data_IF_975345921065
#
_entry.id   IF_975345921065
#
_cell.length_a   1.000
_cell.length_b   1.000
_cell.length_c   1.000
_cell.angle_alpha   90.00
_cell.angle_beta   90.00
_cell.angle_gamma   90.00
#
_symmetry.space_group_name_H-M   'P 1'
#
loop_
_entity.id
_entity.type
_entity.pdbx_description
1 polymer ?
#
# COMPACT_ATOMS: atom_id res chain seq x y z
N UNK A 1 7.33 -27.92 14.68
CA UNK A 1 6.03 -26.79 13.84
C UNK A 1 5.51 -25.57 14.77
N UNK A 2 5.93 -24.37 14.32
CA UNK A 2 5.31 -23.15 15.11
C UNK A 2 4.13 -23.11 15.73
N UNK A 3 4.01 -22.93 16.84
CA UNK A 3 2.46 -23.18 17.87
C UNK A 3 1.52 -21.85 17.19
N UNK A 4 0.06 -22.66 16.94
CA UNK A 4 -0.61 -21.93 17.14
C UNK A 4 -0.74 -20.66 17.90
N UNK A 5 -1.30 -19.14 17.44
CA UNK A 5 -1.31 -18.12 17.73
C UNK A 5 -2.54 -17.67 18.00
N UNK A 6 -3.01 -16.90 19.33
CA UNK A 6 -4.28 -15.89 18.80
C UNK A 6 -3.83 -14.77 18.98
N UNK A 7 -4.57 -14.09 17.23
CA UNK A 7 -3.90 -12.92 16.93
C UNK A 7 -5.52 -12.27 16.72
N UNK A 8 -5.33 -10.83 17.62
CA UNK A 8 -6.33 -9.81 17.45
C UNK A 8 -5.97 -8.54 16.42
N UNK A 9 -5.81 -8.95 15.06
CA UNK A 9 -6.06 -7.47 14.38
C UNK A 9 -7.18 -6.63 14.51
N UNK A 10 -6.63 -5.20 14.60
CA UNK A 10 -7.14 -4.11 14.84
C UNK A 10 -7.08 -3.23 13.67
N UNK A 11 -8.10 -3.31 12.56
CA UNK A 11 -7.52 -2.83 11.32
C UNK A 11 -9.18 -2.69 10.40
N UNK A 12 -9.49 -1.69 9.74
CA UNK A 12 -10.01 -1.44 8.65
C UNK A 12 -10.55 -2.96 7.83
N UNK A 13 -11.78 -3.52 8.05
CA UNK A 13 -12.06 -4.93 7.54
C UNK A 13 -12.62 -4.78 6.25
N UNK A 14 -12.81 -3.81 5.57
CA UNK A 14 -12.97 -3.66 4.25
C UNK A 14 -11.70 -3.20 3.21
N UNK A 15 -10.67 -3.15 4.18
CA UNK A 15 -9.30 -2.80 3.16
C UNK A 15 -9.17 -4.46 2.78
N UNK A 16 -8.45 -4.20 1.17
CA UNK A 16 -7.87 -5.73 1.04
C UNK A 16 -6.31 -6.01 1.16
N UNK A 17 -5.76 -4.78 2.25
CA UNK A 17 -4.69 -5.67 2.94
C UNK A 17 -5.16 -6.28 3.86
N UNK A 18 -5.90 -5.78 4.78
CA UNK A 18 -6.45 -6.53 6.17
C UNK A 18 -7.01 -7.73 5.57
N UNK A 19 -7.63 -8.23 4.58
CA UNK A 19 -7.86 -9.51 4.03
C UNK A 19 -7.24 -10.15 3.86
N UNK A 20 -5.92 -9.49 2.81
CA UNK A 20 -5.09 -10.70 2.44
C UNK A 20 -4.40 -10.99 3.40
N UNK A 21 -4.23 -10.03 4.63
CA UNK A 21 -3.37 -10.33 5.82
C UNK A 21 -3.23 -11.66 7.01
N UNK A 22 -4.82 -11.44 6.83
CA UNK A 22 -5.58 -12.07 7.87
C UNK A 22 -5.78 -13.60 7.08
N UNK A 23 -6.27 -13.90 6.01
CA UNK A 23 -6.43 -14.82 5.08
C UNK A 23 -5.06 -15.86 5.36
N UNK A 24 -3.79 -15.22 4.80
CA UNK A 24 -2.60 -15.42 5.21
C UNK A 24 -2.26 -16.53 6.57
N UNK A 25 -2.13 -15.67 7.62
CA UNK A 25 -2.34 -15.68 8.86
C UNK A 25 -3.13 -17.23 9.14
N UNK A 26 -4.64 -17.01 8.82
CA UNK A 26 -5.68 -18.30 8.75
C UNK A 26 -5.22 -19.68 8.13
N UNK A 27 -4.22 -19.43 6.72
CA UNK A 27 -4.27 -20.41 6.25
C UNK A 27 -2.79 -20.89 6.87
N UNK A 28 -1.92 -20.28 7.80
CA UNK A 28 -0.74 -21.37 8.22
C UNK A 28 -1.74 -21.39 10.13
N UNK A 29 -2.60 -21.48 9.91
CA UNK A 29 -3.01 -22.10 11.47
C UNK A 29 -3.36 -21.21 12.54
N UNK A 30 -3.05 -19.97 12.14
CA UNK A 30 -3.44 -19.03 13.30
C UNK A 30 -4.84 -18.83 13.89
N UNK A 31 -5.23 -18.66 14.64
CA UNK A 31 -6.79 -18.31 15.16
C UNK A 31 -6.62 -16.65 15.73
N UNK A 32 -7.29 -16.18 14.40
CA UNK A 32 -7.88 -14.46 14.01
C UNK A 32 -8.83 -14.00 13.96
N UNK A 33 -8.66 -12.79 14.52
CA UNK A 33 -10.52 -12.45 15.00
C UNK A 33 -9.68 -10.66 14.39
N UNK A 34 -10.61 -10.28 13.53
CA UNK A 34 -10.44 -8.71 13.50
C UNK A 34 -11.78 -8.01 14.02
N UNK A 35 -11.36 -7.28 14.72
CA UNK A 35 -11.54 -5.87 15.46
C UNK A 35 -11.90 -4.31 14.74
N UNK A 36 -12.80 -3.67 13.97
CA UNK A 36 -12.95 -2.89 12.82
C UNK A 36 -13.99 -1.59 13.90
N UNK A 37 -13.58 -0.39 13.21
CA UNK A 37 -14.43 1.19 13.26
C UNK A 37 -14.98 0.74 12.16
N UNK A 38 -14.98 -0.36 11.20
CA UNK A 38 -16.02 -0.23 9.93
C UNK A 38 -16.73 -1.31 10.02
N UNK A 39 -17.93 -1.36 9.99
CA UNK A 39 -18.90 -2.33 9.92
C UNK A 39 -18.25 -3.27 8.51
N UNK A 40 -18.34 -4.06 8.76
CA UNK A 40 -18.53 -5.29 7.52
C UNK A 40 -18.35 -6.60 7.62
N UNK A 41 -18.28 -8.00 7.24
CA UNK A 41 -18.35 -9.01 7.67
C UNK A 41 -17.77 -9.65 8.53
N UNK A 42 -17.74 -10.76 9.01
CA UNK A 42 -16.67 -11.39 10.12
C UNK A 42 -15.61 -11.03 10.60
N UNK A 43 -16.41 -9.46 11.15
CA UNK A 43 -15.42 -8.65 12.59
C UNK A 43 -16.60 -8.21 13.59
N UNK A 44 -15.79 -7.77 14.33
CA UNK A 44 -16.34 -7.26 15.73
C UNK A 44 -16.36 -6.05 15.42
N UNK A 45 -17.06 -5.15 15.27
CA UNK A 45 -17.39 -3.98 15.28
C UNK A 45 -17.36 -2.60 16.65
N UNK A 46 -16.08 -2.66 16.93
CA UNK A 46 -16.30 -1.76 18.18
C UNK A 46 -16.56 -0.31 18.62
N UNK A 47 -16.87 0.41 17.51
CA UNK A 47 -17.61 1.44 17.13
C UNK A 47 -17.09 2.75 16.24
N UNK A 48 -17.88 3.80 15.71
CA UNK A 48 -17.33 4.15 14.48
C UNK A 48 -15.95 5.01 14.83
N UNK A 49 -15.46 5.34 13.48
CA UNK A 49 -14.17 5.78 12.91
C UNK A 49 -14.74 7.45 13.51
N UNK A 50 -13.29 8.06 14.87
CA UNK A 50 -13.53 9.07 15.48
C UNK A 50 -13.18 10.38 14.28
N UNK A 51 -14.72 10.87 14.63
CA UNK A 51 -14.01 12.22 13.63
C UNK A 51 -13.22 13.11 13.91
N UNK A 52 -11.96 13.21 13.30
CA UNK A 52 -10.94 13.91 14.23
C UNK A 52 -10.52 15.57 13.37
N UNK A 53 -12.29 15.90 13.46
CA UNK A 53 -12.82 17.15 13.33
C UNK A 53 -12.30 18.22 14.85
N UNK A 54 -11.79 19.43 13.94
CA UNK A 54 -11.42 20.62 14.95
C UNK A 54 -12.63 20.71 16.06
N UNK A 55 -13.81 21.12 15.80
CA UNK A 55 -14.79 21.04 16.87
C UNK A 55 -15.26 20.05 17.94
N UNK A 56 -14.40 19.19 17.77
CA UNK A 56 -14.82 17.94 18.73
C UNK A 56 -13.42 17.70 19.87
N UNK A 57 -12.70 19.04 19.94
CA UNK A 57 -11.61 18.46 20.70
C UNK A 57 -11.82 17.66 22.19
N UNK A 58 -12.80 18.96 22.54
CA UNK A 58 -13.30 18.89 24.03
C UNK A 58 -14.01 16.78 24.28
N UNK A 59 -14.47 16.52 23.29
CA UNK A 59 -15.52 15.17 23.66
C UNK A 59 -14.15 14.21 23.18
N UNK A 60 -13.26 14.67 22.19
CA UNK A 60 -12.74 13.40 21.49
C UNK A 60 -11.92 12.47 23.00
N UNK A 61 -11.49 13.00 23.95
CA UNK A 61 -10.93 12.49 25.12
C UNK A 61 -11.71 11.59 25.76
N UNK A 62 -13.04 11.47 25.81
CA UNK A 62 -13.81 10.38 26.66
C UNK A 62 -14.25 9.75 25.80
N UNK A 63 -14.64 10.04 24.50
CA UNK A 63 -14.95 9.07 23.01
C UNK A 63 -14.13 8.18 23.26
N UNK A 64 -12.47 8.76 22.60
CA UNK A 64 -11.75 7.41 22.52
C UNK A 64 -11.65 6.55 23.77
N UNK A 65 -11.67 7.32 25.12
CA UNK A 65 -11.46 6.30 26.00
C UNK A 65 -12.76 5.18 26.35
N UNK A 66 -13.73 5.68 26.15
CA UNK A 66 -15.33 4.77 25.85
C UNK A 66 -14.89 3.70 24.95
N UNK A 67 -14.55 4.44 23.54
CA UNK A 67 -14.40 2.56 22.80
C UNK A 67 -13.38 2.10 22.98
N UNK A 68 -12.46 2.57 23.66
CA UNK A 68 -10.97 1.67 23.90
C UNK A 68 -11.13 0.69 25.06
N UNK A 69 -12.25 1.12 25.75
CA UNK A 69 -12.57 0.69 26.71
C UNK A 69 -13.72 -0.84 26.36
N UNK A 70 -14.66 -0.07 25.18
CA UNK A 70 -15.50 -1.55 24.23
C UNK A 70 -14.64 -2.15 23.75
N UNK A 71 -13.30 -1.86 22.81
CA UNK A 71 -11.87 -3.14 22.48
C UNK A 71 -11.40 -3.77 23.32
N UNK A 72 -10.82 -2.76 24.34
CA UNK A 72 -10.38 -4.21 25.44
C UNK A 72 -11.29 -5.18 25.93
N UNK A 73 -12.78 -4.89 26.46
CA UNK A 73 -13.50 -6.04 26.73
C UNK A 73 -13.75 -6.66 25.87
N UNK A 74 -13.56 -6.62 24.65
CA UNK A 74 -13.93 -7.72 23.23
C UNK A 74 -12.35 -8.53 22.59
N UNK A 75 -11.32 -7.89 23.22
CA UNK A 75 -10.17 -8.36 23.42
C UNK A 75 -9.50 -9.62 24.51
N UNK A 76 -10.39 -8.88 25.87
CA UNK A 76 -10.19 -10.05 26.63
C UNK A 76 -11.16 -10.98 26.56
N UNK A 77 -11.92 -10.80 25.64
CA UNK A 77 -13.17 -12.34 25.68
C UNK A 77 -12.41 -12.81 24.69
N UNK A 78 -11.47 -12.34 23.83
CA UNK A 78 -10.72 -13.49 22.98
C UNK A 78 -9.81 -13.82 23.47
N UNK A 79 -8.72 -13.22 24.30
CA UNK A 79 -7.93 -13.73 24.75
C UNK A 79 -6.34 -14.01 23.85
N UNK A 80 -5.90 -12.99 23.18
CA UNK A 80 -5.37 -13.14 22.12
C UNK A 80 -3.86 -13.24 22.62
N UNK A 81 -2.91 -13.93 22.26
CA UNK A 81 -1.00 -14.12 22.10
C UNK A 81 -0.60 -12.67 22.05
N UNK A 82 -1.53 -11.98 20.65
CA UNK A 82 -0.82 -10.54 19.82
C UNK A 82 -1.90 -9.85 19.64
N UNK A 83 -1.41 -8.40 20.01
CA UNK A 83 -2.37 -7.21 18.92
C UNK A 83 -2.09 -6.58 17.90
N UNK A 84 -2.46 -6.86 17.01
CA UNK A 84 -2.24 -6.00 15.62
C UNK A 84 -2.68 -5.38 15.77
N UNK A 85 -2.58 -3.46 15.35
CA UNK A 85 -3.38 -2.64 14.86
C UNK A 85 -2.55 -2.28 13.43
N UNK A 86 -3.47 -2.37 12.49
CA UNK A 86 -2.88 -1.19 10.99
C UNK A 86 -2.89 -0.07 11.14
N UNK A 87 -2.49 1.25 10.85
CA UNK A 87 -2.03 2.28 10.98
C UNK A 87 -1.69 2.74 11.91
N UNK A 88 -0.88 3.71 12.01
CA UNK A 88 -0.53 4.60 13.47
C UNK A 88 -2.10 5.74 14.08
N UNK A 89 -2.79 5.84 12.94
CA UNK A 89 -4.10 6.64 13.23
C UNK A 89 -5.12 5.69 13.87
N UNK A 90 -6.54 6.28 14.16
CA UNK A 90 -7.50 5.59 14.32
C UNK A 90 -7.15 3.80 14.78
N UNK A 91 -7.17 2.90 13.81
CA UNK A 91 -7.15 1.30 14.41
C UNK A 91 -5.67 1.42 15.58
N UNK A 92 -4.61 1.69 14.90
CA UNK A 92 -3.32 1.54 15.61
C UNK A 92 -3.59 2.68 16.68
N UNK A 93 -4.15 3.48 16.78
CA UNK A 93 -4.24 4.23 18.39
C UNK A 93 -5.08 3.37 18.99
N UNK A 94 -6.02 3.33 18.77
CA UNK A 94 -6.96 2.10 19.99
C UNK A 94 -6.34 0.64 20.12
N UNK A 95 -5.23 0.41 19.12
CA UNK A 95 -4.75 -0.95 19.82
C UNK A 95 -3.50 -0.74 20.55
N UNK A 96 -2.65 0.28 20.06
CA UNK A 96 -1.43 0.75 21.35
C UNK A 96 -2.18 0.64 22.87
N UNK A 97 -3.23 0.86 23.41
CA UNK A 97 -4.04 1.62 24.64
C UNK A 97 -4.84 0.36 25.39
N UNK A 98 -4.56 -1.09 24.78
CA UNK A 98 -4.78 -2.13 24.73
C UNK A 98 -3.44 -2.24 25.95
N UNK A 99 -4.25 -3.35 27.36
CA UNK A 99 -3.72 -3.51 28.42
C UNK A 99 -3.59 -4.79 28.63
N UNK A 100 -2.22 -5.46 29.03
CA UNK A 100 -1.99 -7.02 29.26
C UNK A 100 -1.91 -8.03 28.19
N UNK A 101 -1.71 -7.33 26.75
CA UNK A 101 -1.04 -8.07 25.52
C UNK A 101 0.01 -7.56 24.84
N UNK A 102 1.15 -8.01 24.57
CA UNK A 102 2.02 -7.54 23.54
C UNK A 102 1.25 -6.71 21.85
N UNK A 103 2.17 -5.75 22.00
CA UNK A 103 1.26 -4.39 20.93
C UNK A 103 1.90 -4.68 19.71
N UNK A 104 1.33 -4.97 18.63
CA UNK A 104 2.19 -4.63 17.28
C UNK A 104 1.85 -3.26 16.64
N UNK A 105 2.13 -2.18 15.77
CA UNK A 105 1.53 -1.82 14.68
C UNK A 105 2.08 -1.52 13.42
N UNK A 106 1.04 -1.51 12.23
CA UNK A 106 1.76 -1.25 11.35
C UNK A 106 1.54 -0.03 10.89
N UNK A 107 2.69 0.78 10.23
CA UNK A 107 3.11 1.86 9.47
C UNK A 107 2.80 2.26 8.04
N UNK A 108 1.37 2.50 7.39
CA UNK A 108 0.84 2.61 6.14
C UNK A 108 1.36 3.16 5.29
N UNK A 109 2.00 4.49 5.75
CA UNK A 109 2.34 5.38 4.54
C UNK A 109 1.52 6.88 5.07
N UNK A 110 0.39 7.10 5.00
CA UNK A 110 -0.05 8.00 4.78
C UNK A 110 -0.01 9.04 6.59
N UNK A 111 0.24 7.78 7.56
CA UNK A 111 -0.06 8.13 8.91
C UNK A 111 0.97 8.92 9.09
N UNK A 112 2.38 8.48 8.36
CA UNK A 112 3.67 8.30 8.76
C UNK A 112 3.92 10.23 7.95
N UNK A 113 3.89 10.05 6.48
CA UNK A 113 4.36 10.68 5.26
C UNK A 113 2.99 11.92 5.51
N UNK A 114 2.07 12.21 5.64
CA UNK A 114 1.25 13.10 5.61
C UNK A 114 0.88 14.05 6.87
N UNK A 115 -0.20 12.58 7.71
CA UNK A 115 -1.27 12.79 8.79
C UNK A 115 -0.03 14.34 9.34
N UNK A 116 1.16 13.81 10.20
CA UNK A 116 1.65 14.59 10.97
C UNK A 116 2.05 16.27 10.55
N UNK A 117 2.15 16.27 9.40
CA UNK A 117 1.97 17.79 8.60
C UNK A 117 0.53 18.13 8.89
N UNK A 118 -0.29 17.73 9.13
CA UNK A 118 -1.33 18.33 8.99
C UNK A 118 -2.09 18.81 9.60
N UNK A 119 -1.65 18.30 11.29
CA UNK A 119 -1.91 18.75 12.64
C UNK A 119 -0.95 18.16 13.35
N UNK A 120 -0.46 19.03 14.74
CA UNK A 120 0.17 18.58 15.82
C UNK A 120 -0.65 17.62 16.59
N UNK A 121 -1.73 17.64 16.56
CA UNK A 121 -2.13 16.62 17.80
C UNK A 121 -2.17 15.61 16.78
N UNK A 122 -2.43 15.00 15.53
CA UNK A 122 -2.45 14.12 15.32
C UNK A 122 -0.63 13.40 15.21
N UNK A 123 0.49 14.45 14.53
CA UNK A 123 2.29 14.25 14.94
C UNK A 123 1.91 13.64 16.87
N UNK A 124 1.14 14.33 17.25
CA UNK A 124 1.69 14.34 18.76
C UNK A 124 0.76 12.29 18.79
N UNK A 125 -0.68 12.39 18.53
CA UNK A 125 -0.85 10.93 18.37
C UNK A 125 -0.15 9.52 17.64
N UNK A 126 0.04 10.24 16.65
CA UNK A 126 0.99 8.93 15.94
C UNK A 126 2.10 8.57 16.75
N UNK A 127 2.96 9.18 17.20
CA UNK A 127 4.17 9.75 18.51
C UNK A 127 3.72 8.66 19.40
N UNK A 128 2.90 9.30 20.07
CA UNK A 128 2.33 8.39 20.98
C UNK A 128 1.99 6.91 21.11
N UNK A 129 1.42 6.59 19.52
CA UNK A 129 1.15 5.17 19.03
C UNK A 129 2.43 4.52 18.85
N UNK A 130 3.30 4.81 18.62
CA UNK A 130 4.35 4.16 18.35
C UNK A 130 5.07 3.55 19.74
N UNK A 131 5.29 4.98 20.28
CA UNK A 131 5.65 5.03 21.89
C UNK A 131 4.76 3.47 22.80
N UNK A 132 3.66 3.21 22.76
CA UNK A 132 3.06 2.51 23.41
C UNK A 132 2.87 1.28 22.76
N UNK A 133 3.41 1.21 21.54
CA UNK A 133 3.22 -0.05 21.20
C UNK A 133 4.61 -0.79 21.62
N UNK A 134 4.32 -2.40 21.47
CA UNK A 134 6.10 -3.51 21.60
C UNK A 134 6.84 -4.01 20.20
N UNK A 135 6.29 -3.63 19.20
CA UNK A 135 6.86 -3.37 17.76
C UNK A 135 6.19 -2.36 16.70
N UNK A 136 6.53 -1.73 16.24
CA UNK A 136 6.17 -1.25 15.08
C UNK A 136 7.01 -1.43 13.78
N UNK A 137 6.30 -1.83 12.78
CA UNK A 137 6.49 -2.75 11.74
C UNK A 137 6.17 -1.04 10.20
N UNK A 138 6.64 -1.29 9.20
CA UNK A 138 6.59 -0.50 8.32
C UNK A 138 7.66 -0.87 6.88
N UNK A 139 7.08 -0.12 5.65
CA UNK A 139 8.16 0.55 4.95
C UNK A 139 9.47 1.02 5.15
N UNK A 140 10.74 0.26 4.50
CA UNK A 140 12.16 0.75 5.45
C UNK A 140 11.79 2.51 5.54
N UNK A 141 11.62 3.06 4.22
CA UNK A 141 11.34 4.21 4.35
C UNK A 141 10.46 4.73 6.00
N UNK A 142 9.47 4.21 5.93
CA UNK A 142 8.84 4.95 7.13
C UNK A 142 9.55 4.55 8.39
N UNK A 143 10.18 3.62 8.63
CA UNK A 143 11.25 2.98 9.74
C UNK A 143 12.14 3.88 9.69
N UNK A 144 13.19 4.24 8.43
CA UNK A 144 13.76 5.09 8.80
C UNK A 144 13.35 6.70 9.36
N UNK A 145 12.05 7.33 9.30
CA UNK A 145 11.44 8.55 9.43
C UNK A 145 11.01 8.44 10.75
N UNK A 146 10.77 7.26 11.25
CA UNK A 146 9.99 6.73 12.39
C UNK A 146 11.00 7.02 13.37
N UNK A 147 12.14 6.44 13.06
CA UNK A 147 13.74 6.58 13.91
C UNK A 147 14.38 7.83 14.90
N UNK A 148 14.10 8.94 13.15
CA UNK A 148 13.91 9.96 13.26
C UNK A 148 13.20 10.69 14.77
N UNK A 149 12.16 10.48 15.27
CA UNK A 149 11.33 10.21 16.13
C UNK A 149 12.09 10.48 17.92
N UNK A 150 13.22 9.85 17.79
CA UNK A 150 13.90 8.90 18.83
C UNK A 150 12.92 8.47 19.75
N UNK A 151 12.23 7.50 19.74
CA UNK A 151 11.08 6.79 20.11
C UNK A 151 12.09 5.70 20.00
N UNK A 152 12.02 5.19 21.90
CA UNK A 152 12.57 3.64 21.67
C UNK A 152 11.51 2.39 21.48
N UNK A 153 11.68 2.13 20.02
CA UNK A 153 10.75 0.70 19.46
C UNK A 153 11.44 0.18 19.14
N UNK A 154 11.26 -1.12 18.88
CA UNK A 154 11.32 -2.74 18.23
C UNK A 154 10.49 -2.05 16.54
N UNK A 155 11.69 -1.74 15.81
CA UNK A 155 11.04 -1.29 14.66
C UNK A 155 11.35 -2.16 13.65
N UNK A 156 10.61 -2.61 12.96
CA UNK A 156 10.63 -3.94 12.09
C UNK A 156 10.77 -3.20 10.55
N UNK A 157 11.68 -2.92 9.71
CA UNK A 157 11.07 -2.65 8.32
C UNK A 157 10.86 -3.82 7.75
N UNK A 158 9.68 -3.68 6.61
CA UNK A 158 9.21 -4.92 5.70
C UNK A 158 8.04 -3.84 4.90
N UNK A 159 8.04 -4.71 3.78
CA UNK A 159 7.23 -4.86 2.73
C UNK A 159 6.27 -5.41 2.81
N UNK A 160 5.00 -4.97 2.13
CA UNK A 160 4.42 -6.32 2.22
C UNK A 160 4.27 -7.05 0.92
N UNK A 161 5.01 -7.05 0.26
CA UNK A 161 5.39 -7.76 -0.92
C UNK A 161 4.57 -8.07 -2.36
N UNK A 162 5.21 -8.43 -2.79
CA UNK A 162 4.80 -8.95 -4.05
C UNK A 162 3.87 -10.64 -4.35
N UNK A 163 2.80 -11.10 -4.55
CA UNK A 163 2.77 -12.17 -5.23
C UNK A 163 3.37 -13.02 -6.43
N UNK A 164 4.19 -13.38 -6.19
CA UNK A 164 5.18 -14.03 -7.23
C UNK A 164 5.06 -15.15 -7.38
N UNK A 165 3.97 -15.60 -7.45
CA UNK A 165 2.94 -17.19 -7.76
C UNK A 165 1.87 -16.32 -9.36
N UNK A 166 1.67 -14.88 -8.53
CA UNK A 166 0.66 -14.21 -9.51
C UNK A 166 1.51 -13.58 -10.67
N UNK A 167 1.81 -12.45 -10.08
CA UNK A 167 2.51 -11.52 -10.68
C UNK A 167 3.65 -11.83 -11.96
N UNK A 168 3.79 -12.94 -12.62
CA UNK A 168 4.64 -13.18 -13.59
C UNK A 168 4.76 -12.50 -14.86
N UNK A 169 6.12 -12.57 -15.89
CA UNK A 169 5.95 -12.36 -16.93
C UNK A 169 4.94 -13.18 -17.74
N UNK A 170 4.05 -12.68 -18.60
CA UNK A 170 3.41 -13.23 -19.80
C UNK A 170 4.18 -12.34 -21.43
N UNK A 171 3.65 -13.24 -22.60
CA UNK A 171 3.97 -12.59 -23.64
C UNK A 171 3.71 -10.98 -24.22
N UNK A 172 4.65 -10.03 -24.48
CA UNK A 172 4.52 -8.77 -24.07
C UNK A 172 3.44 -8.40 -25.10
N UNK A 173 2.19 -7.56 -25.02
CA UNK A 173 2.03 -6.57 -26.22
C UNK A 173 1.91 -5.35 -26.03
N UNK A 174 1.88 -4.40 -27.29
CA UNK A 174 2.09 -3.06 -27.26
C UNK A 174 0.88 -2.54 -25.97
N UNK A 175 0.62 -2.30 -24.47
CA UNK A 175 0.36 -1.75 -23.60
C UNK A 175 0.82 -0.82 -22.90
N UNK A 176 0.59 -0.06 -22.25
CA UNK A 176 0.92 1.02 -21.36
C UNK A 176 -0.08 1.07 -20.64
N UNK A 177 0.26 0.87 -19.17
CA UNK A 177 -0.94 0.45 -18.15
C UNK A 177 -0.47 1.15 -16.99
N UNK A 178 -1.47 2.26 -16.49
CA UNK A 178 -2.07 2.87 -15.43
C UNK A 178 -2.99 2.19 -14.48
N UNK A 179 -2.60 1.52 -13.03
CA UNK A 179 -2.97 0.74 -12.28
C UNK A 179 -2.86 0.86 -10.95
N UNK A 180 -3.94 2.05 -10.70
CA UNK A 180 -3.98 2.95 -9.63
C UNK A 180 -5.33 3.30 -9.38
N UNK A 181 -5.96 3.77 -8.65
CA UNK A 181 -7.38 4.48 -8.19
C UNK A 181 -7.02 5.82 -8.66
N UNK A 182 -8.38 6.25 -9.10
CA UNK A 182 -8.68 7.64 -9.47
C UNK A 182 -8.52 8.63 -8.53
N UNK A 183 -7.73 8.77 -7.87
CA UNK A 183 -7.54 9.50 -6.34
C UNK A 183 -6.80 10.41 -6.65
N UNK A 184 -6.96 11.75 -5.94
CA UNK A 184 -5.75 13.19 -6.04
C UNK A 184 -4.56 12.40 -5.77
N UNK A 185 -4.48 11.82 -4.95
CA UNK A 185 -2.88 11.36 -4.23
C UNK A 185 -2.27 10.36 -5.40
N UNK A 186 -2.95 9.91 -5.95
CA UNK A 186 -2.48 9.13 -7.17
C UNK A 186 -2.57 9.79 -8.72
N UNK A 187 -2.72 11.21 -8.57
CA UNK A 187 -1.79 12.12 -10.20
C UNK A 187 -2.88 11.35 -11.34
N UNK A 188 -3.84 10.44 -11.43
CA UNK A 188 -4.39 10.32 -12.99
C UNK A 188 -5.10 11.57 -13.73
N UNK A 189 -4.86 12.72 -13.42
CA UNK A 189 -5.25 13.58 -14.28
C UNK A 189 -3.43 13.96 -15.47
N UNK A 190 -2.07 13.58 -14.92
CA UNK A 190 -1.40 14.02 -15.16
C UNK A 190 -0.97 13.11 -16.39
N UNK A 191 -1.29 11.76 -16.04
CA UNK A 191 -1.53 10.63 -16.99
C UNK A 191 -2.41 10.68 -18.09
N UNK A 192 -3.36 11.39 -17.52
CA UNK A 192 -5.07 11.93 -18.69
C UNK A 192 -4.09 12.49 -20.08
N UNK A 193 -3.74 13.28 -19.07
CA UNK A 193 -2.79 14.36 -20.04
C UNK A 193 -1.52 14.35 -21.09
N UNK A 194 -0.69 13.26 -20.66
CA UNK A 194 0.36 12.74 -21.12
C UNK A 194 -0.25 11.62 -22.32
N UNK A 195 -1.49 11.20 -22.38
CA UNK A 195 -2.08 9.82 -22.65
C UNK A 195 -2.20 11.02 -23.98
N UNK A 196 -3.28 11.71 -23.70
CA UNK A 196 -3.84 12.96 -24.70
C UNK A 196 -3.16 13.34 -25.80
N UNK A 197 -1.54 13.83 -25.51
CA UNK A 197 -0.59 14.13 -26.28
C UNK A 197 0.25 13.23 -27.10
N UNK A 198 0.05 11.75 -26.71
CA UNK A 198 0.31 10.17 -27.18
C UNK A 198 -0.29 9.62 -28.13
N UNK A 199 -1.52 10.03 -27.92
CA UNK A 199 -2.07 9.04 -28.17
C UNK A 199 -2.34 9.04 -29.89
N UNK A 200 -2.04 9.99 -30.57
CA UNK A 200 -2.05 9.49 -32.18
C UNK A 200 -0.61 9.39 -32.99
N UNK A 201 0.26 9.19 -31.41
CA UNK A 201 1.74 9.06 -32.21
C UNK A 201 1.71 7.56 -32.03
N UNK A 202 1.29 6.92 -31.18
CA UNK A 202 1.40 5.42 -30.60
C UNK A 202 0.29 5.11 -30.81
N UNK A 203 -0.32 5.04 -32.34
CA UNK A 203 -1.42 4.54 -32.85
C UNK A 203 -1.58 3.10 -32.60
N UNK A 204 -1.02 2.11 -32.27
CA UNK A 204 -0.77 0.69 -32.10
C UNK A 204 -0.50 0.28 -30.92
N UNK A 205 -0.30 1.41 -30.03
CA UNK A 205 -0.70 0.61 -28.45
C UNK A 205 -1.77 1.48 -28.08
N UNK A 206 -1.74 0.75 -27.00
CA UNK A 206 -3.21 0.60 -26.49
C UNK A 206 -2.84 0.78 -25.19
N UNK A 207 -3.47 1.83 -23.93
CA UNK A 207 -3.57 2.70 -22.80
C UNK A 207 -4.68 2.02 -22.35
N UNK A 208 -4.38 1.20 -20.95
CA UNK A 208 -5.11 0.52 -20.24
C UNK A 208 -5.41 1.16 -18.35
N UNK A 209 -6.26 1.68 -18.54
CA UNK A 209 -6.60 2.63 -17.29
C UNK A 209 -7.17 1.39 -16.52
N UNK A 210 -6.40 1.06 -15.32
CA UNK A 210 -7.72 0.02 -14.19
C UNK A 210 -7.60 0.85 -12.79
N UNK A 211 -8.81 0.79 -12.73
CA UNK A 211 -9.41 1.47 -11.11
C UNK A 211 -10.66 1.83 -11.09
N UNK A 212 -10.62 2.86 -10.51
CA UNK A 212 -11.77 3.52 -10.19
C UNK A 212 -11.57 5.12 -9.06
N UNK A 213 -12.38 6.01 -9.03
CA UNK A 213 -12.51 6.83 -8.24
C UNK A 213 -12.95 8.01 -8.53
N UNK A 214 -12.90 9.70 -7.21
CA UNK A 214 -13.63 10.53 -7.54
C UNK A 214 -13.06 11.37 -9.44
N UNK A 215 -11.88 11.02 -9.59
CA UNK A 215 -11.17 11.81 -10.61
C UNK A 215 -11.58 11.32 -12.15
N UNK A 216 -12.03 9.85 -12.29
CA UNK A 216 -12.30 8.96 -13.35
C UNK A 216 -13.12 10.15 -14.66
N UNK A 217 -14.33 10.59 -14.08
CA UNK A 217 -15.21 11.36 -14.92
C UNK A 217 -14.11 11.99 -15.76
N UNK A 218 -13.14 12.87 -15.04
CA UNK A 218 -12.49 13.64 -15.48
C UNK A 218 -11.38 13.62 -16.47
N UNK A 219 -10.72 12.49 -16.01
CA UNK A 219 -9.91 11.54 -17.00
C UNK A 219 -10.74 11.01 -17.77
N UNK A 220 -12.12 10.61 -17.95
CA UNK A 220 -12.53 10.51 -19.49
C UNK A 220 -12.75 11.72 -20.38
N UNK A 221 -13.07 12.52 -19.54
CA UNK A 221 -13.26 13.52 -20.37
C UNK A 221 -11.99 14.42 -21.18
N UNK A 222 -10.64 14.21 -20.59
CA UNK A 222 -9.36 14.37 -21.06
C UNK A 222 -9.45 13.47 -22.55
N UNK A 223 -9.87 12.48 -21.97
CA UNK A 223 -9.26 11.62 -23.17
C UNK A 223 -10.43 10.94 -24.21
N UNK A 224 -11.67 12.11 -24.13
CA UNK A 224 -12.48 11.53 -25.36
C UNK A 224 -12.33 11.35 -26.50
N UNK A 225 -11.31 11.66 -26.85
CA UNK A 225 -10.66 11.45 -28.50
C UNK A 225 -10.20 10.95 -29.06
N UNK A 226 -9.79 9.91 -27.85
CA UNK A 226 -8.39 8.75 -28.11
C UNK A 226 -9.31 7.75 -27.91
N UNK A 227 -8.88 6.46 -29.16
CA UNK A 227 -9.68 5.58 -29.47
C UNK A 227 -8.67 4.40 -29.34
N UNK A 228 -7.31 4.83 -28.60
CA UNK A 228 -6.82 3.60 -28.31
C UNK A 228 -6.88 3.56 -26.45
N UNK A 229 -7.72 4.04 -25.89
CA UNK A 229 -7.76 4.03 -24.50
C UNK A 229 -8.44 3.06 -23.90
N UNK A 230 -8.31 2.30 -23.16
CA UNK A 230 -9.08 1.47 -22.36
C UNK A 230 -9.55 1.90 -21.08
N UNK A 231 -10.52 2.04 -20.22
CA UNK A 231 -11.04 2.25 -18.77
C UNK A 231 -11.62 0.79 -18.29
N UNK A 232 -10.82 0.32 -17.56
CA UNK A 232 -11.31 -1.29 -17.28
C UNK A 232 -12.35 -1.24 -15.95
N UNK A 233 -12.22 0.06 -14.44
CA UNK A 233 -13.02 0.02 -13.83
C UNK A 233 -12.06 -1.09 -13.01
N UNK A 234 -12.36 -1.48 -11.81
CA UNK A 234 -12.11 -1.89 -10.95
C UNK A 234 -11.63 -3.62 -11.37
N UNK A 235 -10.79 -4.40 -11.27
CA UNK A 235 -10.65 -5.02 -11.73
C UNK A 235 -10.27 -6.42 -10.48
N UNK A 236 -10.18 -7.52 -10.60
CA UNK A 236 -9.90 -8.90 -9.73
C UNK A 236 -8.39 -9.10 -9.60
N UNK A 237 -7.99 -9.26 -8.81
CA UNK A 237 -6.38 -9.48 -8.94
C UNK A 237 -5.57 -9.59 -9.76
N UNK A 238 -6.19 -11.28 -10.18
CA UNK A 238 -6.13 -12.43 -11.37
C UNK A 238 -6.06 -11.40 -12.77
N UNK A 239 -6.94 -10.97 -12.70
CA UNK A 239 -7.25 -10.29 -14.39
C UNK A 239 -5.94 -8.83 -14.06
N UNK A 240 -6.35 -8.15 -13.01
CA UNK A 240 -4.75 -7.33 -13.11
C UNK A 240 -3.39 -7.44 -13.15
N UNK A 241 -3.14 -8.84 -12.70
CA UNK A 241 -1.78 -9.57 -12.67
C UNK A 241 -1.84 -9.65 -14.62
N UNK A 242 -2.53 -10.30 -14.80
CA UNK A 242 -2.58 -10.26 -16.37
C UNK A 242 -2.28 -8.91 -17.28
N UNK A 243 -3.22 -8.17 -17.06
CA UNK A 243 -2.93 -7.13 -17.63
C UNK A 243 -1.44 -6.41 -17.50
N UNK A 244 -1.10 -6.26 -16.61
CA UNK A 244 0.28 -6.09 -16.21
C UNK A 244 1.56 -7.61 -16.31
N UNK A 245 1.15 -8.21 -16.02
CA UNK A 245 2.28 -9.26 -17.22
C UNK A 245 2.37 -9.14 -18.39
N UNK A 246 1.10 -8.84 -19.15
CA UNK A 246 1.25 -8.71 -20.72
C UNK A 246 1.52 -6.97 -21.25
N UNK A 247 1.81 -5.89 -20.13
CA UNK A 247 2.08 -5.09 -20.31
C UNK A 247 3.86 -4.41 -20.69
N UNK A 248 3.99 -3.67 -22.01
CA UNK A 248 5.13 -3.18 -22.00
C UNK A 248 5.62 -2.29 -21.24
N UNK A 249 4.25 -1.50 -20.44
CA UNK A 249 5.17 -0.11 -19.74
C UNK A 249 4.46 0.16 -18.63
N UNK A 250 4.28 -0.08 -17.37
CA UNK A 250 2.99 0.33 -16.60
C UNK A 250 3.88 1.90 -16.05
N UNK A 251 2.55 2.76 -15.97
CA UNK A 251 2.70 4.13 -15.28
C UNK A 251 2.73 4.35 -13.43
N UNK A 252 3.50 4.59 -12.74
CA UNK A 252 3.05 4.79 -11.47
C UNK A 252 3.38 5.92 -10.53
N UNK A 253 2.54 6.97 -10.84
CA UNK A 253 2.53 8.72 -11.01
C UNK A 253 2.17 8.74 -9.59
N UNK A 254 1.95 8.22 -8.28
CA UNK A 254 1.33 8.99 -6.90
C UNK A 254 2.19 10.10 -6.59
N UNK A 255 1.70 11.42 -5.95
CA UNK A 255 2.14 12.32 -5.57
C UNK A 255 2.75 11.88 -3.96
N UNK A 256 2.28 11.17 -3.43
CA UNK A 256 2.50 10.21 -1.77
C UNK A 256 2.55 8.94 -2.27
N UNK A 257 3.78 8.06 -1.89
CA UNK A 257 3.54 6.71 -1.81
C UNK A 257 4.21 6.00 -0.57
N UNK A 258 4.49 5.29 0.30
CA UNK A 258 5.60 4.72 0.76
C UNK A 258 5.94 3.32 0.33
N UNK A 259 4.90 2.36 -0.21
CA UNK A 259 5.80 1.25 -0.90
C UNK A 259 4.43 1.42 -2.53
N UNK A 260 4.74 1.87 -3.62
CA UNK A 260 3.99 1.96 -4.24
C UNK A 260 4.33 0.31 -5.16
N UNK A 261 3.43 -0.97 -4.61
CA UNK A 261 2.80 -2.00 -4.88
C UNK A 261 3.14 -1.96 -6.02
N UNK A 262 2.62 -1.42 -7.25
CA UNK A 262 2.48 -1.42 -8.52
C UNK A 262 3.41 -1.28 -9.01
N UNK A 263 4.46 -0.87 -8.62
CA UNK A 263 5.94 -0.62 -9.00
C UNK A 263 6.50 -2.14 -8.80
N UNK A 264 6.20 -2.71 -8.11
CA UNK A 264 7.15 -3.85 -7.83
C UNK A 264 6.47 -5.06 -8.48
N UNK A 265 4.88 -5.21 -8.37
CA UNK A 265 4.25 -5.95 -9.35
C UNK A 265 4.27 -5.86 -10.69
N UNK A 266 4.67 -4.58 -11.11
CA UNK A 266 5.46 -4.48 -12.49
C UNK A 266 6.24 -5.00 -12.68
N UNK A 267 7.13 -4.60 -11.95
CA UNK A 267 9.00 -5.68 -11.99
C UNK A 267 8.77 -7.05 -11.49
N UNK A 268 8.36 -7.24 -11.11
CA UNK A 268 7.98 -9.16 -10.96
C UNK A 268 7.64 -9.70 -12.38
N UNK A 269 6.15 -8.75 -13.14
CA UNK A 269 6.26 -8.87 -14.21
C UNK A 269 7.38 -8.66 -15.07
N UNK A 270 8.44 -8.71 -14.92
CA UNK A 270 9.67 -7.64 -15.90
C UNK A 270 8.79 -6.72 -17.06
N UNK A 271 8.40 -5.96 -16.24
CA UNK A 271 7.33 -4.83 -17.28
C UNK A 271 8.51 -3.49 -16.44
N UNK A 272 9.46 -2.39 -17.10
CA UNK A 272 9.81 -1.48 -16.82
C UNK A 272 8.79 -0.40 -16.57
N UNK A 273 8.97 0.02 -15.52
CA UNK A 273 7.81 1.03 -14.79
C UNK A 273 8.71 3.20 -15.35
N UNK A 274 7.24 3.91 -15.74
CA UNK A 274 7.77 5.03 -15.20
C UNK A 274 6.88 5.93 -14.33
N UNK A 275 7.71 5.82 -13.32
CA UNK A 275 7.56 6.55 -11.92
C UNK A 275 7.59 8.26 -11.51
N UNK A 276 6.93 8.77 -10.63
CA UNK A 276 7.07 9.98 -10.22
C UNK A 276 8.12 10.17 -9.32
N UNK A 277 8.71 11.05 -9.40
CA UNK A 277 9.83 11.59 -8.55
C UNK A 277 9.51 11.63 -6.69
N UNK A 278 8.89 11.24 -6.51
CA UNK A 278 8.74 10.86 -4.65
C UNK A 278 9.99 10.09 -4.30
N UNK A 279 10.44 10.14 -3.33
CA UNK A 279 11.30 9.63 -2.51
C UNK A 279 11.42 7.70 -2.32
N UNK A 280 9.93 7.60 -2.22
CA UNK A 280 9.53 5.79 -2.70
C UNK A 280 10.36 5.57 -3.61
N UNK A 281 10.05 6.10 -4.60
CA UNK A 281 10.31 5.72 -6.03
C UNK A 281 11.78 5.66 -6.16
N UNK A 282 12.36 6.61 -5.84
CA UNK A 282 13.70 6.65 -6.07
C UNK A 282 14.92 5.77 -4.96
N UNK A 283 14.32 5.44 -4.12
CA UNK A 283 14.56 4.26 -3.44
C UNK A 283 14.44 3.18 -3.94
N UNK A 284 13.73 2.62 -5.25
CA UNK A 284 13.43 1.54 -5.70
C UNK A 284 14.87 1.89 -6.87
N UNK A 285 14.70 2.96 -7.52
CA UNK A 285 15.70 3.33 -8.43
C UNK A 285 17.09 2.61 -7.77
N UNK A 286 17.84 3.40 -6.99
CA UNK A 286 18.66 3.13 -6.06
C UNK A 286 18.93 1.55 -5.50
N UNK A 287 18.13 0.64 -5.70
CA UNK A 287 18.03 -0.78 -5.37
C UNK A 287 18.02 -1.16 -6.98
N UNK A 288 18.44 -0.86 -7.74
CA UNK A 288 18.49 -1.55 -9.09
C UNK A 288 17.32 -1.64 -10.17
N UNK A 289 16.08 -1.57 -9.85
CA UNK A 289 15.09 -1.98 -10.13
C UNK A 289 14.78 -1.24 -11.81
N UNK A 290 13.90 -1.63 -12.32
CA UNK A 290 13.83 -0.62 -13.63
C UNK A 290 12.84 0.08 -13.58
N UNK A 291 13.05 1.26 -12.85
CA UNK A 291 11.84 2.35 -12.97
C UNK A 291 13.15 3.58 -13.55
N UNK A 292 11.62 4.23 -14.30
CA UNK A 292 12.60 5.28 -15.25
C UNK A 292 11.77 6.95 -14.37
N UNK A 293 12.36 7.69 -13.61
CA UNK A 293 11.53 9.00 -12.78
C UNK A 293 11.37 10.12 -13.63
N UNK A 294 10.33 10.15 -13.57
CA UNK A 294 9.63 11.50 -14.80
C UNK A 294 9.10 12.77 -13.12
N UNK A 295 9.39 14.01 -13.60
CA UNK A 295 8.93 14.97 -12.63
C UNK A 295 7.24 14.86 -12.35
N UNK A 296 6.95 14.44 -10.91
CA UNK A 296 5.33 14.51 -10.99
C UNK A 296 4.23 15.76 -10.86
N UNK A 297 4.54 17.16 -11.90
CA UNK A 297 4.33 17.53 -11.79
C UNK A 297 4.28 18.20 -13.48
N UNK A 298 4.84 17.09 -14.24
CA UNK A 298 5.21 17.75 -15.98
C UNK A 298 4.41 16.36 -16.53
N UNK A 299 3.21 16.63 -17.40
CA UNK A 299 2.44 15.66 -18.38
C UNK A 299 3.76 15.78 -19.29
N UNK A 300 4.20 16.62 -19.99
CA UNK A 300 5.43 16.73 -21.13
C UNK A 300 6.31 15.95 -20.40
N UNK A 301 6.87 15.90 -19.44
CA UNK A 301 8.17 14.90 -19.03
C UNK A 301 7.63 13.58 -18.80
N UNK A 302 6.38 13.25 -18.47
CA UNK A 302 5.89 11.71 -18.62
C UNK A 302 5.85 11.71 -19.99
N UNK A 303 5.25 12.21 -20.75
CA UNK A 303 4.70 11.63 -21.93
C UNK A 303 6.13 11.43 -23.15
N UNK A 304 8.04 12.52 -22.75
CA UNK A 304 8.67 12.10 -23.33
C UNK A 304 9.38 10.64 -22.90
N UNK A 305 9.63 10.45 -21.36
CA UNK A 305 9.47 8.90 -20.81
C UNK A 305 9.09 8.23 -21.07
N UNK A 306 7.70 8.28 -21.99
CA UNK A 306 6.96 7.11 -22.19
C UNK A 306 7.48 6.68 -23.59
N UNK A 307 8.03 8.33 -24.48
CA UNK A 307 7.94 7.82 -25.73
C UNK A 307 9.47 7.00 -25.95
N UNK A 308 10.91 7.86 -24.88
CA UNK A 308 11.96 6.86 -24.65
C UNK A 308 12.29 5.58 -24.60
N UNK A 309 11.13 4.96 -23.66
CA UNK A 309 10.95 3.79 -23.16
C UNK A 309 10.37 2.23 -24.18
N UNK A 310 8.86 3.74 -24.64
CA UNK A 310 8.31 2.53 -25.43
C UNK A 310 8.97 2.05 -27.63
N UNK A 311 10.31 2.78 -27.90
CA UNK A 311 11.51 3.19 -28.02
C UNK A 311 12.61 2.32 -28.34
N UNK A 312 12.85 2.08 -27.00
CA UNK A 312 14.21 0.93 -26.60
C UNK A 312 13.46 -0.16 -25.87
N UNK A 313 13.41 -1.24 -26.92
CA UNK A 313 13.91 -2.50 -26.49
C UNK A 313 14.98 -3.04 -25.38
N UNK A 314 15.94 -2.32 -25.02
CA UNK A 314 16.90 -3.06 -24.53
C UNK A 314 16.16 -3.01 -22.65
N UNK A 315 15.49 -1.77 -22.83
CA UNK A 315 15.07 -1.60 -21.12
C UNK A 315 13.96 -2.30 -20.80
N UNK A 316 13.36 -2.89 -22.01
CA UNK A 316 12.22 -4.08 -21.64
C UNK A 316 12.75 -5.51 -21.71
N UNK A 317 14.14 -5.79 -22.06
CA UNK A 317 14.46 -7.19 -22.40
C UNK A 317 15.33 -7.18 -20.93
N UNK A 318 16.21 -5.96 -20.44
CA UNK A 318 16.66 -5.66 -18.72
C UNK A 318 15.38 -6.00 -18.23
N UNK A 319 14.59 -5.38 -17.99
CA UNK A 319 13.10 -5.47 -16.71
C UNK A 319 12.87 -7.53 -16.92
N UNK A 320 12.64 -7.62 -18.01
CA UNK A 320 12.15 -9.34 -18.24
C UNK A 320 13.28 -10.25 -17.53
N UNK A 321 14.30 -9.70 -17.77
CA UNK A 321 15.94 -10.61 -17.37
C UNK A 321 15.95 -10.38 -15.79
N UNK A 322 15.63 -9.40 -15.40
CA UNK A 322 16.39 -9.04 -14.02
C UNK A 322 15.20 -8.82 -12.72
N UNK A 323 13.89 -8.25 -13.41
CA UNK A 323 12.96 -7.86 -12.65
C UNK A 323 12.32 -8.83 -11.84
N UNK A 324 12.05 -10.28 -12.38
CA UNK A 324 11.19 -10.87 -11.66
C UNK A 324 12.24 -11.82 -10.44
N UNK A 325 13.31 -12.01 -10.83
CA UNK A 325 14.07 -12.87 -9.49
C UNK A 325 14.43 -11.37 -8.63
N UNK A 326 14.38 -10.08 -8.75
CA UNK A 326 15.06 -9.04 -8.08
C UNK A 326 13.73 -8.74 -7.14
N UNK A 327 12.63 -8.85 -7.44
CA UNK A 327 11.48 -8.79 -6.75
C UNK A 327 11.20 -10.22 -6.22
N UNK A 328 11.51 -11.19 -6.49
CA UNK A 328 11.27 -12.85 -5.59
C UNK A 328 12.30 -12.68 -4.83
N UNK A 329 13.18 -12.43 -5.06
CA UNK A 329 14.57 -12.64 -4.03
C UNK A 329 13.88 -11.42 -2.61
N UNK A 330 13.60 -10.35 -2.96
CA UNK A 330 13.78 -9.48 -1.94
C UNK A 330 11.81 -9.12 -1.60
N UNK A 331 11.27 -9.29 -2.17
CA UNK A 331 10.28 -8.34 -2.23
C UNK A 331 8.85 -9.76 -2.16
N UNK A 332 9.06 -10.50 -1.90
CA UNK A 332 7.97 -11.81 -2.29
C UNK A 332 7.28 -11.83 -1.11
N UNK A 333 6.19 -12.03 -1.34
CA UNK A 333 4.88 -11.96 -0.47
C UNK A 333 5.40 -12.65 0.93
N UNK A 334 5.17 -14.24 0.64
CA UNK A 334 5.34 -15.14 1.67
C UNK A 334 6.63 -15.03 2.31
N UNK A 335 7.51 -15.03 2.04
CA UNK A 335 8.94 -14.36 2.67
C UNK A 335 8.70 -13.22 2.91
N UNK A 336 8.04 -12.03 2.81
CA UNK A 336 7.61 -10.61 3.89
C UNK A 336 7.04 -11.50 4.72
N UNK A 337 5.71 -11.72 4.56
CA UNK A 337 4.72 -12.54 5.57
C UNK A 337 5.64 -13.18 6.99
N UNK A 338 6.33 -14.17 6.26
CA UNK A 338 7.05 -15.05 7.41
C UNK A 338 7.94 -14.44 8.48
N UNK A 339 8.43 -13.07 7.49
CA UNK A 339 9.63 -11.81 8.60
C UNK A 339 8.42 -11.37 9.53
N UNK A 340 7.42 -10.91 8.75
CA UNK A 340 6.03 -10.39 10.01
C UNK A 340 5.82 -11.23 11.11
N UNK A 341 5.53 -12.52 10.54
CA UNK A 341 5.23 -13.71 11.84
C UNK A 341 6.13 -14.17 12.62
N UNK A 342 7.49 -13.78 12.46
CA UNK A 342 8.54 -13.76 13.39
C UNK A 342 8.58 -12.79 14.56
N UNK A 343 7.74 -11.58 14.42
CA UNK A 343 7.85 -10.51 15.47
C UNK A 343 6.63 -10.95 15.96
N UNK A 344 5.59 -11.69 15.54
CA UNK A 344 4.42 -12.17 16.77
C UNK A 344 5.30 -13.03 17.62
N UNK A 345 6.02 -14.55 16.75
CA UNK A 345 6.29 -15.29 18.39
C UNK A 345 7.62 -14.50 18.81
N UNK A 346 8.79 -13.36 18.73
CA UNK A 346 9.17 -12.79 19.51
C UNK A 346 8.52 -12.30 20.46
N UNK A 347 7.73 -11.72 20.02
CA UNK A 347 6.65 -11.29 21.19
C UNK A 347 5.72 -11.98 22.21
N UNK A 348 5.52 -12.68 21.83
CA UNK A 348 4.32 -13.57 22.30
C UNK A 348 5.22 -14.91 23.49
N UNK A 349 6.51 -14.96 23.66
CA UNK A 349 7.16 -15.20 24.72
C UNK A 349 7.12 -15.05 26.10
#
# INVERSE_FOLDING_TARGET
MTSSLRIAVVANVNSIHTTRWVNWLRNRGHKVQIFSLNEGENCIYFGPEPALDRSLIFNLGSAVRSTTKKLQNEIDTFEPDIVHGFSLVNHGMYSSRISNYPKVVTAMGSDVLLAPKESKLLDWIIKKTVKQSDAVIGAPLLIDLIKEWKVNQNLNPNVMGVDCSLFIPLEKSNSIVFARGFEEVYNPLIVSKAIASLSSKLDKWEFILCGGGTLESKCKDILNNCGNVTFTGQLEIEKLAKIIGKAKLVISPSLSDSIPLSVLEAVACGTPVVASDILANQKWVDAGLPVTIFDKNSAEDLSLKISEIVTNDNLLQNALKKGPSLIKDNFDWETQSKTLEKVYYDLSR
#
